data_IF_893817791779
#
_entry.id   IF_893817791779
#
_cell.length_a   1.000
_cell.length_b   1.000
_cell.length_c   1.000
_cell.angle_alpha   90.00
_cell.angle_beta   90.00
_cell.angle_gamma   90.00
#
_symmetry.space_group_name_H-M   'P 1'
#
loop_
_entity.id
_entity.type
_entity.pdbx_description
1 polymer ?
#
# COMPACT_ATOMS: atom_id res chain seq x y z
N UNK A 1 22.50 -9.24 19.78
CA UNK A 1 23.22 -8.08 20.53
C UNK A 1 22.07 -7.48 21.34
N UNK A 2 22.03 -7.78 22.39
CA UNK A 2 21.17 -6.53 23.82
C UNK A 2 22.06 -5.83 23.28
N UNK A 3 20.91 -4.64 23.71
CA UNK A 3 21.59 -3.11 23.60
C UNK A 3 22.23 -3.14 24.82
N UNK A 4 23.64 -3.16 24.71
CA UNK A 4 24.02 -3.53 25.69
C UNK A 4 24.22 -2.69 27.37
N UNK A 5 24.49 -2.69 28.29
CA UNK A 5 24.76 -2.01 29.38
C UNK A 5 25.56 -0.56 29.02
N UNK A 6 26.19 -0.11 27.97
CA UNK A 6 26.60 1.42 27.46
C UNK A 6 25.48 1.82 27.24
N UNK A 7 24.21 1.48 27.45
CA UNK A 7 22.53 2.45 27.60
C UNK A 7 22.40 3.07 28.66
N UNK A 8 23.07 2.61 29.58
CA UNK A 8 22.93 3.84 31.11
C UNK A 8 23.79 5.26 30.93
N UNK A 9 22.20 5.87 30.81
CA UNK A 9 22.51 7.72 30.77
C UNK A 9 23.34 7.78 32.02
N UNK A 10 24.89 8.38 31.79
CA UNK A 10 25.54 9.15 33.01
C UNK A 10 25.10 9.77 33.94
N UNK A 11 23.45 10.15 33.50
CA UNK A 11 23.00 11.28 35.17
C UNK A 11 22.28 9.86 36.06
N UNK A 12 21.44 8.83 35.52
CA UNK A 12 20.90 7.64 36.08
C UNK A 12 22.65 7.12 37.27
N UNK A 13 23.74 6.70 36.53
CA UNK A 13 24.64 6.12 37.42
C UNK A 13 25.73 7.70 38.63
N UNK A 14 25.51 8.84 38.00
CA UNK A 14 26.05 10.23 38.58
C UNK A 14 24.70 10.73 39.74
N UNK A 15 24.81 11.00 40.54
CA UNK A 15 23.76 11.64 41.77
C UNK A 15 24.51 13.03 41.40
N UNK A 16 25.56 13.43 41.29
CA UNK A 16 25.70 14.81 40.81
C UNK A 16 25.17 15.48 39.67
N UNK A 17 24.76 14.68 38.81
CA UNK A 17 24.34 15.04 37.15
C UNK A 17 22.63 14.66 37.71
N UNK A 18 22.44 13.82 38.92
CA UNK A 18 20.90 13.73 39.01
C UNK A 18 20.56 14.76 39.62
N UNK A 19 21.09 15.51 40.54
CA UNK A 19 20.88 16.68 41.19
C UNK A 19 20.61 17.93 40.33
N UNK A 20 21.51 18.22 39.78
CA UNK A 20 22.23 19.53 38.48
C UNK A 20 21.18 19.41 37.86
N UNK A 21 20.48 18.28 36.66
CA UNK A 21 19.50 17.73 36.25
C UNK A 21 18.15 18.62 36.77
N UNK A 22 17.85 17.80 37.91
CA UNK A 22 16.80 18.22 38.50
C UNK A 22 16.44 19.71 39.46
N UNK A 23 17.35 20.10 39.57
CA UNK A 23 17.55 21.77 39.66
C UNK A 23 17.02 22.55 38.52
N UNK A 24 17.99 21.77 37.48
CA UNK A 24 17.94 22.88 36.33
C UNK A 24 16.08 22.71 35.40
N UNK A 25 15.54 21.51 35.76
CA UNK A 25 14.42 21.57 35.75
C UNK A 25 13.35 21.78 36.27
N UNK A 26 13.35 22.45 37.64
CA UNK A 26 13.21 22.89 38.57
C UNK A 26 12.53 24.51 38.06
N UNK A 27 14.32 24.61 37.83
CA UNK A 27 13.68 26.57 37.92
C UNK A 27 13.82 26.99 35.87
N UNK A 28 13.86 25.64 35.30
CA UNK A 28 13.17 26.44 34.02
C UNK A 28 11.74 26.50 33.92
N UNK A 29 11.07 25.10 34.39
CA UNK A 29 9.58 24.89 34.51
C UNK A 29 8.84 25.22 35.10
N UNK A 30 9.41 25.32 36.58
CA UNK A 30 8.67 25.84 37.50
C UNK A 30 7.61 24.60 38.11
N UNK A 31 8.00 23.53 37.69
CA UNK A 31 7.57 22.52 37.93
C UNK A 31 7.97 21.77 38.90
N UNK A 32 7.43 21.13 40.49
CA UNK A 32 7.79 20.21 41.00
C UNK A 32 7.88 18.75 41.07
N UNK A 33 8.58 18.03 40.14
CA UNK A 33 8.77 16.93 39.57
C UNK A 33 9.50 15.77 40.66
N UNK A 34 9.11 14.58 40.75
CA UNK A 34 9.98 13.73 41.65
C UNK A 34 10.73 13.36 41.39
N UNK A 35 11.97 13.01 42.00
CA UNK A 35 13.30 12.34 41.50
C UNK A 35 13.11 11.10 40.99
N UNK A 36 12.11 10.19 41.19
CA UNK A 36 12.38 8.84 40.47
C UNK A 36 11.36 8.79 38.96
N UNK A 37 10.69 10.03 38.77
CA UNK A 37 10.29 10.53 37.50
C UNK A 37 10.78 11.06 36.45
N UNK A 38 12.14 11.63 36.71
CA UNK A 38 12.91 12.64 36.05
C UNK A 38 14.33 11.29 35.71
N UNK A 39 13.97 10.29 37.19
CA UNK A 39 15.00 9.04 36.64
C UNK A 39 14.65 8.26 35.96
N UNK A 40 13.68 8.16 35.11
CA UNK A 40 12.93 7.16 34.62
C UNK A 40 13.83 6.82 33.23
N UNK A 41 13.50 5.85 32.42
CA UNK A 41 14.13 5.56 31.42
C UNK A 41 13.59 6.21 30.20
N UNK A 42 12.50 6.05 30.29
CA UNK A 42 11.61 6.86 29.56
C UNK A 42 11.97 8.49 29.50
N UNK A 43 11.69 9.13 30.68
CA UNK A 43 11.70 10.61 30.69
C UNK A 43 13.05 10.78 30.00
N UNK A 44 14.31 10.17 30.39
CA UNK A 44 15.50 10.43 29.86
C UNK A 44 16.04 9.92 28.52
N UNK A 45 15.12 9.37 28.21
CA UNK A 45 14.99 9.13 26.22
C UNK A 45 14.65 9.64 25.94
N UNK A 46 13.17 10.62 26.49
CA UNK A 46 12.59 11.61 25.40
C UNK A 46 13.29 12.89 25.97
N UNK A 47 14.37 12.89 27.00
CA UNK A 47 15.11 14.49 27.11
C UNK A 47 15.89 13.99 26.06
N UNK A 48 16.78 12.95 26.19
CA UNK A 48 17.52 12.41 25.03
C UNK A 48 17.50 13.03 23.62
N UNK A 49 16.10 12.36 23.30
CA UNK A 49 15.52 12.62 21.80
C UNK A 49 14.78 14.47 21.75
N UNK A 50 14.61 14.75 22.96
CA UNK A 50 14.33 16.83 22.59
C UNK A 50 15.76 16.87 22.28
N UNK A 51 17.40 16.49 22.59
CA UNK A 51 18.46 17.35 22.51
C UNK A 51 19.15 17.14 21.30
N UNK A 52 19.09 18.17 20.15
CA UNK A 52 19.90 17.97 19.31
C UNK A 52 20.73 17.98 18.99
N UNK A 53 21.82 18.26 20.20
CA UNK A 53 22.95 18.36 20.64
C UNK A 53 23.98 16.99 21.38
N UNK A 54 23.40 16.01 20.81
CA UNK A 54 23.75 15.01 22.12
C UNK A 54 25.15 14.70 21.18
N UNK A 55 26.44 14.66 22.12
CA UNK A 55 27.59 14.49 21.43
C UNK A 55 27.95 12.90 21.17
N UNK A 56 27.66 12.09 22.35
CA UNK A 56 27.51 10.81 21.89
C UNK A 56 26.29 10.00 21.89
N UNK A 57 26.41 9.07 21.25
CA UNK A 57 25.06 8.10 21.07
C UNK A 57 24.56 7.14 21.52
N UNK A 58 23.52 7.13 22.32
CA UNK A 58 22.84 6.30 23.65
C UNK A 58 22.45 5.13 22.76
N UNK A 59 21.28 5.91 21.68
CA UNK A 59 20.65 4.76 20.78
C UNK A 59 19.81 5.72 19.76
N UNK A 60 19.45 5.05 19.16
CA UNK A 60 18.07 6.15 17.79
C UNK A 60 16.92 6.26 18.70
N UNK A 61 16.47 7.41 18.27
CA UNK A 61 14.87 7.78 18.84
C UNK A 61 13.39 7.43 18.41
N UNK A 62 13.08 6.71 18.89
CA UNK A 62 12.00 5.91 18.48
C UNK A 62 10.96 6.61 17.47
N UNK A 63 10.79 5.84 16.28
CA UNK A 63 9.32 6.61 15.61
C UNK A 63 8.13 5.51 15.14
N UNK A 64 7.48 5.69 15.73
CA UNK A 64 6.11 4.32 16.12
C UNK A 64 5.81 4.72 15.04
N UNK A 65 5.85 5.59 14.15
CA UNK A 65 4.33 6.12 12.86
C UNK A 65 5.37 5.67 11.59
N UNK A 66 6.61 5.62 11.90
CA UNK A 66 7.21 5.01 10.38
C UNK A 66 7.74 3.74 10.51
N UNK A 67 8.55 3.37 11.60
CA UNK A 67 8.37 1.78 11.35
C UNK A 67 8.17 1.21 12.81
N UNK A 68 7.70 1.82 13.56
CA UNK A 68 6.19 1.12 14.30
C UNK A 68 6.26 -0.36 14.14
N UNK A 69 5.90 -1.21 14.97
CA UNK A 69 5.42 -2.52 14.96
C UNK A 69 4.08 -2.69 13.78
N UNK A 70 3.10 -2.07 14.46
CA UNK A 70 2.23 -1.95 14.00
C UNK A 70 2.23 -1.55 12.25
N UNK A 71 3.14 -0.26 11.56
CA UNK A 71 3.24 -0.12 10.50
C UNK A 71 3.78 -1.24 9.44
N UNK A 72 4.89 -2.39 10.08
CA UNK A 72 5.72 -2.92 9.30
C UNK A 72 4.84 -4.12 9.53
N UNK A 73 3.85 -4.81 9.83
CA UNK A 73 3.02 -5.66 10.16
C UNK A 73 2.07 -5.07 9.14
N UNK A 74 1.64 -3.77 8.99
CA UNK A 74 0.34 -3.58 7.90
C UNK A 74 0.73 -3.73 6.43
N UNK A 75 2.30 -3.45 6.18
CA UNK A 75 3.00 -3.49 5.25
C UNK A 75 2.84 -5.38 4.89
N UNK A 76 3.18 -5.97 5.55
CA UNK A 76 3.70 -7.37 5.36
C UNK A 76 2.45 -8.09 4.91
N UNK A 77 1.25 -7.89 6.17
CA UNK A 77 -0.08 -8.16 6.17
C UNK A 77 -0.93 -7.84 4.70
N UNK A 78 -0.41 -6.56 4.30
CA UNK A 78 -1.45 -6.04 2.76
C UNK A 78 -0.87 -6.51 1.67
N UNK A 79 0.20 -6.94 1.70
CA UNK A 79 1.08 -7.73 0.71
C UNK A 79 0.89 -9.19 0.51
N UNK A 80 0.45 -10.02 1.45
CA UNK A 80 0.07 -11.13 1.53
C UNK A 80 -1.61 -10.84 1.05
N UNK A 81 -1.65 -9.88 1.60
CA UNK A 81 -3.22 -10.21 1.08
C UNK A 81 -3.77 -9.87 -0.48
N UNK A 82 -2.86 -8.92 -0.37
CA UNK A 82 -2.87 -8.41 -2.19
C UNK A 82 -2.26 -9.81 -2.73
N UNK A 83 -1.34 -10.32 -2.54
CA UNK A 83 -1.25 -11.65 -3.43
C UNK A 83 -2.32 -12.46 -3.71
N UNK A 84 -3.52 -12.84 -2.25
CA UNK A 84 -4.39 -13.82 -1.92
C UNK A 84 -5.16 -13.51 -2.79
N UNK A 85 -5.54 -12.27 -2.63
CA UNK A 85 -7.21 -11.28 -3.56
C UNK A 85 -6.56 -11.93 -4.81
N UNK A 86 -5.62 -11.67 -5.77
CA UNK A 86 -5.52 -11.54 -7.11
C UNK A 86 -5.58 -13.03 -7.40
N UNK A 87 -5.07 -13.87 -6.55
CA UNK A 87 -5.72 -15.51 -6.45
C UNK A 87 -6.80 -15.83 -6.45
N UNK A 88 -7.49 -15.36 -5.68
CA UNK A 88 -9.02 -15.30 -5.13
C UNK A 88 -9.96 -15.00 -6.16
N UNK A 89 -9.39 -13.50 -6.74
CA UNK A 89 -10.74 -12.75 -7.03
C UNK A 89 -9.91 -11.47 -7.94
N UNK A 90 -9.61 -11.88 -9.08
CA UNK A 90 -8.84 -11.15 -9.89
C UNK A 90 -9.15 -9.46 -10.31
N UNK A 91 -10.31 -10.16 -9.97
CA UNK A 91 -11.65 -8.78 -10.21
C UNK A 91 -11.39 -7.45 -9.52
N UNK A 92 -11.40 -8.29 -8.04
CA UNK A 92 -11.42 -6.62 -7.07
C UNK A 92 -10.00 -6.49 -6.54
N UNK A 93 -9.22 -6.76 -7.39
CA UNK A 93 -8.13 -6.61 -7.13
C UNK A 93 -7.32 -4.97 -7.29
N UNK A 94 -8.41 -4.50 -7.94
CA UNK A 94 -8.26 -2.89 -7.88
C UNK A 94 -8.45 -2.34 -6.42
N UNK A 95 -9.08 -2.67 -5.46
CA UNK A 95 -9.26 -2.12 -4.16
C UNK A 95 -7.60 -2.46 -3.30
N UNK A 96 -6.96 -3.70 -3.86
CA UNK A 96 -5.93 -4.03 -3.14
C UNK A 96 -4.86 -3.26 -3.70
N UNK A 97 -4.93 -2.76 -4.88
CA UNK A 97 -3.78 -1.79 -5.65
C UNK A 97 -3.63 -0.23 -4.92
N UNK A 98 -5.34 -0.19 -4.60
CA UNK A 98 -5.37 1.64 -4.02
C UNK A 98 -4.90 1.19 -2.70
N UNK A 99 -4.87 0.34 -1.68
CA UNK A 99 -5.08 0.02 -0.20
C UNK A 99 -3.54 0.17 -0.44
N UNK A 100 -2.57 -0.54 -1.00
CA UNK A 100 -1.13 -0.48 -1.03
C UNK A 100 -0.44 0.92 -1.46
N UNK A 101 -1.18 1.77 -2.50
CA UNK A 101 -0.43 3.46 -2.88
C UNK A 101 -0.82 4.08 -1.62
N UNK A 102 -1.78 4.12 -0.92
CA UNK A 102 -2.48 4.90 0.15
C UNK A 102 -1.26 4.38 1.58
N UNK A 103 -1.15 3.12 2.14
CA UNK A 103 -0.30 2.48 2.71
C UNK A 103 1.44 3.21 2.16
N UNK A 104 1.75 3.21 1.33
CA UNK A 104 3.10 3.60 0.67
C UNK A 104 3.12 5.50 0.83
N UNK A 105 2.13 6.05 0.93
CA UNK A 105 1.69 7.32 1.02
C UNK A 105 2.23 7.42 1.98
N UNK A 106 1.24 7.24 3.22
CA UNK A 106 1.02 7.49 4.67
C UNK A 106 2.25 7.04 5.57
N UNK A 107 3.58 6.63 4.35
CA UNK A 107 4.80 6.22 5.47
C UNK A 107 5.47 7.67 4.76
N UNK A 108 5.36 7.47 3.13
CA UNK A 108 6.37 8.06 2.44
C UNK A 108 6.29 10.04 2.65
N UNK A 109 4.98 10.11 3.14
CA UNK A 109 4.81 11.63 3.22
C UNK A 109 5.06 12.19 4.48
N UNK A 110 4.91 11.77 5.71
CA UNK A 110 5.57 11.80 6.85
C UNK A 110 6.83 11.61 7.07
N UNK A 111 7.74 10.79 6.05
CA UNK A 111 9.06 10.42 6.31
C UNK A 111 9.29 11.75 5.32
N UNK A 112 8.98 12.15 4.67
CA UNK A 112 9.31 13.43 3.90
C UNK A 112 9.37 14.75 4.87
N UNK A 113 8.02 15.37 5.38
CA UNK A 113 8.15 16.28 5.99
C UNK A 113 9.06 16.13 7.58
N UNK A 114 9.28 14.62 8.01
CA UNK A 114 10.16 14.73 9.05
C UNK A 114 11.46 14.83 8.73
N UNK A 115 12.02 14.81 7.52
CA UNK A 115 13.26 15.28 6.63
C UNK A 115 13.40 16.52 6.47
N UNK A 116 12.36 17.18 5.85
CA UNK A 116 12.41 18.40 5.84
C UNK A 116 12.37 19.09 7.23
N UNK A 117 12.12 18.76 8.29
CA UNK A 117 12.33 19.41 9.76
C UNK A 117 13.28 18.67 10.20
N UNK A 118 14.37 18.06 9.89
CA UNK A 118 15.70 17.81 10.17
C UNK A 118 15.37 16.90 11.44
N UNK A 119 13.96 15.83 11.35
CA UNK A 119 14.16 14.82 12.87
C UNK A 119 13.76 13.71 12.04
N UNK A 120 14.18 13.44 11.17
CA UNK A 120 14.36 11.98 10.48
C UNK A 120 16.14 11.32 10.72
N UNK A 121 15.67 9.86 11.55
CA UNK A 121 17.22 9.35 11.46
C UNK A 121 17.41 8.56 10.38
N UNK A 122 18.17 8.15 9.92
CA UNK A 122 18.92 7.46 8.54
C UNK A 122 18.63 5.82 8.71
N UNK A 123 17.81 5.55 9.77
CA UNK A 123 17.35 3.98 9.96
C UNK A 123 16.03 4.43 9.49
N UNK A 124 15.16 4.88 10.27
CA UNK A 124 13.94 4.96 9.48
C UNK A 124 13.90 5.24 8.47
N UNK A 125 14.80 6.31 7.55
CA UNK A 125 14.65 6.71 6.33
C UNK A 125 14.79 5.56 4.75
N UNK A 126 16.07 4.82 6.01
CA UNK A 126 16.19 3.10 4.76
C UNK A 126 15.00 2.58 5.05
N UNK A 127 14.71 2.23 6.31
CA UNK A 127 13.60 1.52 6.45
C UNK A 127 11.87 2.05 5.54
N UNK A 128 11.46 3.11 5.85
CA UNK A 128 10.42 3.78 4.46
C UNK A 128 10.78 3.63 3.19
N UNK A 129 11.96 3.64 2.70
CA UNK A 129 12.45 3.06 1.47
C UNK A 129 11.94 1.93 0.96
N UNK A 130 12.67 0.72 2.13
CA UNK A 130 12.29 -0.41 1.74
C UNK A 130 10.99 -0.85 2.10
N UNK A 131 9.99 -0.30 2.71
CA UNK A 131 8.83 -0.89 2.43
C UNK A 131 8.39 0.38 1.25
N UNK A 132 8.25 1.08 1.05
CA UNK A 132 8.16 1.81 -0.54
C UNK A 132 8.02 0.58 -1.30
N UNK A 133 9.58 0.60 -2.02
CA UNK A 133 9.94 -0.35 -2.38
C UNK A 133 9.14 -1.87 -2.19
N UNK A 134 8.62 -2.55 -1.61
CA UNK A 134 8.74 -3.74 -1.27
C UNK A 134 6.98 -3.55 -1.49
N UNK A 135 6.45 -2.71 -1.22
CA UNK A 135 5.39 -2.09 -1.47
C UNK A 135 5.35 -2.18 -3.75
N UNK A 136 5.64 -1.60 -3.94
CA UNK A 136 5.65 -1.12 -5.10
C UNK A 136 5.98 -2.28 -6.42
N UNK A 137 7.03 -3.25 -5.94
CA UNK A 137 7.37 -4.52 -6.72
C UNK A 137 6.10 -5.46 -6.36
N UNK A 138 5.41 -5.91 -5.19
CA UNK A 138 4.50 -6.31 -4.88
C UNK A 138 3.00 -6.34 -5.93
N UNK A 139 2.83 -4.71 -5.76
CA UNK A 139 1.77 -4.20 -6.48
C UNK A 139 1.98 -4.11 -8.38
N UNK A 140 2.98 -4.09 -8.61
CA UNK A 140 3.31 -4.32 -9.95
C UNK A 140 3.35 -5.58 -10.48
N UNK A 141 3.89 -6.19 -9.42
CA UNK A 141 4.19 -7.79 -9.76
C UNK A 141 2.84 -8.61 -10.17
N UNK A 142 1.88 -8.10 -9.07
CA UNK A 142 0.61 -8.67 -9.09
C UNK A 142 -0.25 -7.82 -10.04
N UNK A 143 -0.19 -6.80 -10.95
CA UNK A 143 -0.87 -5.96 -11.58
C UNK A 143 -1.43 -6.60 -13.06
N UNK A 144 -0.30 -7.50 -13.42
CA UNK A 144 -0.51 -8.16 -15.11
C UNK A 144 -1.95 -9.02 -14.91
N UNK A 145 -1.79 -9.05 -13.95
CA UNK A 145 -2.97 -10.73 -13.11
C UNK A 145 -4.35 -10.08 -13.26
N UNK A 146 -4.60 -8.72 -13.26
CA UNK A 146 -5.92 -7.88 -12.65
C UNK A 146 -6.75 -8.09 -14.23
N UNK A 147 -7.76 -8.49 -14.06
CA UNK A 147 -8.92 -8.53 -15.29
C UNK A 147 -9.10 -7.66 -15.89
N UNK A 148 -9.09 -6.30 -15.51
CA UNK A 148 -8.81 -4.80 -16.16
C UNK A 148 -7.96 -5.11 -17.44
N UNK A 149 -6.90 -5.49 -17.21
CA UNK A 149 -5.83 -5.60 -18.41
C UNK A 149 -6.08 -6.11 -19.56
N UNK A 150 -6.87 -6.80 -19.61
CA UNK A 150 -7.33 -7.60 -20.42
C UNK A 150 -8.72 -6.94 -21.57
N UNK A 151 -8.33 -7.53 -22.63
CA UNK A 151 -8.88 -7.06 -23.37
C UNK A 151 -10.31 -7.25 -23.45
N UNK A 152 -11.52 -6.59 -23.52
CA UNK A 152 -12.95 -6.72 -23.98
C UNK A 152 -13.00 -7.60 -24.70
N UNK A 153 -12.99 -8.86 -24.92
CA UNK A 153 -13.22 -9.54 -26.57
C UNK A 153 -14.05 -8.71 -27.40
N UNK A 154 -14.14 -8.43 -28.41
CA UNK A 154 -15.59 -8.25 -29.05
C UNK A 154 -16.17 -9.64 -28.79
N UNK A 155 -17.77 -9.14 -28.65
CA UNK A 155 -18.63 -10.42 -28.12
C UNK A 155 -18.89 -11.02 -29.49
N UNK A 156 -19.00 -10.86 -30.71
CA UNK A 156 -18.66 -11.53 -32.05
C UNK A 156 -18.28 -12.55 -32.66
N UNK A 157 -16.93 -12.60 -32.20
CA UNK A 157 -15.95 -13.68 -32.24
C UNK A 157 -16.34 -14.58 -31.55
N UNK A 158 -16.86 -15.24 -30.49
CA UNK A 158 -16.61 -16.43 -30.28
C UNK A 158 -17.41 -17.81 -30.72
N UNK A 159 -18.17 -17.66 -31.68
CA UNK A 159 -19.41 -18.57 -31.95
C UNK A 159 -18.91 -19.56 -33.75
N UNK A 160 -17.51 -18.58 -34.10
CA UNK A 160 -16.84 -19.88 -35.02
C UNK A 160 -15.73 -20.89 -34.96
N UNK A 161 -14.98 -20.71 -33.74
CA UNK A 161 -13.62 -21.09 -33.55
C UNK A 161 -13.72 -22.44 -32.63
N UNK A 162 -15.46 -22.66 -31.68
CA UNK A 162 -15.27 -24.25 -31.28
C UNK A 162 -16.12 -24.46 -32.15
N UNK A 163 -16.13 -25.74 -32.70
CA UNK A 163 -16.71 -26.80 -33.33
C UNK A 163 -17.49 -26.76 -33.35
N UNK A 164 -18.35 -26.65 -34.26
CA UNK A 164 -20.04 -27.03 -35.19
C UNK A 164 -20.78 -28.13 -34.67
N UNK A 165 -20.41 -28.58 -33.57
CA UNK A 165 -21.40 -30.07 -33.31
C UNK A 165 -21.49 -30.54 -31.90
N UNK A 166 -22.45 -29.89 -31.71
CA UNK A 166 -23.24 -30.05 -30.58
C UNK A 166 -24.70 -28.60 -30.17
N UNK A 167 -25.60 -29.33 -30.90
CA UNK A 167 -27.33 -28.61 -30.73
C UNK A 167 -27.79 -27.58 -30.26
N UNK A 168 -28.33 -26.71 -30.97
CA UNK A 168 -29.07 -25.37 -30.64
C UNK A 168 -30.45 -26.12 -29.96
N UNK A 169 -30.16 -25.66 -28.50
CA UNK A 169 -31.13 -25.30 -27.28
C UNK A 169 -31.07 -24.70 -25.94
N UNK A 170 -30.52 -23.57 -26.59
CA UNK A 170 -30.40 -22.44 -25.12
C UNK A 170 -30.16 -21.11 -25.86
N UNK A 171 -31.72 -20.57 -26.72
CA UNK A 171 -32.43 -19.46 -26.61
C UNK A 171 -32.01 -18.23 -25.71
N UNK A 172 -32.51 -18.41 -24.30
CA UNK A 172 -32.60 -17.61 -23.32
C UNK A 172 -31.55 -17.40 -22.21
N UNK A 173 -30.35 -18.16 -22.80
CA UNK A 173 -29.19 -17.26 -22.02
C UNK A 173 -28.97 -15.86 -22.15
N UNK A 174 -29.62 -15.41 -21.59
CA UNK A 174 -29.83 -13.53 -21.44
C UNK A 174 -28.35 -12.91 -21.15
N UNK A 175 -27.45 -12.26 -22.22
CA UNK A 175 -25.92 -12.55 -22.12
C UNK A 175 -25.92 -11.53 -20.93
N UNK A 176 -25.28 -12.11 -20.05
CA UNK A 176 -24.94 -11.85 -18.22
C UNK A 176 -23.56 -10.42 -18.82
N UNK A 177 -23.31 -10.04 -20.07
CA UNK A 177 -21.97 -9.45 -20.41
C UNK A 177 -21.68 -8.29 -20.84
N UNK A 178 -23.28 -7.54 -20.55
CA UNK A 178 -23.55 -6.09 -20.75
C UNK A 178 -23.09 -5.30 -19.49
N UNK A 179 -21.62 -5.71 -19.25
CA UNK A 179 -21.42 -4.90 -17.86
C UNK A 179 -20.95 -3.49 -18.50
N UNK A 180 -21.52 -2.34 -18.24
CA UNK A 180 -21.22 -1.01 -18.62
C UNK A 180 -20.09 -1.03 -19.25
N UNK A 181 -19.29 -0.61 -20.79
CA UNK A 181 -18.12 -0.08 -21.13
C UNK A 181 -17.53 0.85 -20.48
N UNK A 182 -17.95 1.73 -19.47
CA UNK A 182 -17.36 2.86 -18.99
C UNK A 182 -17.21 2.51 -17.56
N UNK A 183 -17.96 1.58 -16.87
CA UNK A 183 -17.01 1.01 -15.27
C UNK A 183 -15.79 0.62 -15.64
N UNK A 184 -15.49 0.04 -16.95
CA UNK A 184 -14.37 -0.97 -17.06
C UNK A 184 -13.11 0.02 -17.39
N UNK A 185 -13.59 1.32 -18.08
CA UNK A 185 -12.53 2.10 -18.02
C UNK A 185 -12.31 2.78 -16.85
N UNK A 186 -12.96 3.21 -16.11
CA UNK A 186 -12.62 3.80 -14.92
C UNK A 186 -12.54 2.82 -14.37
N UNK A 187 -12.07 1.77 -13.86
CA UNK A 187 -11.87 1.07 -12.93
C UNK A 187 -9.97 0.47 -13.51
N UNK A 188 -9.81 0.74 -14.78
CA UNK A 188 -8.69 1.15 -15.44
C UNK A 188 -7.51 2.33 -14.76
N UNK A 189 -8.12 3.60 -15.26
CA UNK A 189 -7.91 4.64 -14.83
C UNK A 189 -7.61 4.75 -13.24
N UNK A 190 -8.23 4.33 -12.39
CA UNK A 190 -7.86 4.18 -11.13
C UNK A 190 -6.60 3.20 -10.45
N UNK A 191 -6.85 2.05 -11.05
CA UNK A 191 -5.93 0.93 -11.15
C UNK A 191 -4.36 1.57 -11.36
N UNK A 192 -4.15 2.31 -12.78
CA UNK A 192 -2.98 2.92 -12.89
C UNK A 192 -2.65 4.17 -12.44
N UNK A 193 -3.65 5.33 -11.90
CA UNK A 193 -3.42 6.34 -11.06
C UNK A 193 -2.70 5.76 -9.60
N UNK A 194 -3.08 4.49 -8.87
CA UNK A 194 -2.58 4.28 -8.06
C UNK A 194 -1.21 3.76 -8.08
N UNK A 195 -0.85 2.96 -9.22
CA UNK A 195 0.36 2.20 -9.55
C UNK A 195 1.39 3.84 -9.44
N UNK A 196 0.65 4.95 -10.50
CA UNK A 196 1.52 5.60 -10.57
C UNK A 196 2.11 6.58 -9.48
N UNK A 197 1.21 6.94 -8.66
CA UNK A 197 1.35 7.09 -7.34
C UNK A 197 2.23 7.10 -6.47
N UNK A 198 2.47 5.62 -6.52
CA UNK A 198 2.94 4.71 -5.62
C UNK A 198 4.30 4.57 -6.16
N UNK A 199 4.47 4.43 -7.04
CA UNK A 199 5.77 4.27 -7.93
C UNK A 199 6.62 6.06 -7.96
N UNK A 200 6.03 7.28 -8.12
CA UNK A 200 6.34 8.55 -7.94
C UNK A 200 6.61 8.85 -7.19
N UNK A 201 6.19 8.56 -5.44
CA UNK A 201 6.40 8.80 -4.29
C UNK A 201 7.62 7.65 -4.13
N UNK A 202 8.09 6.75 -4.09
CA UNK A 202 8.54 6.56 -3.87
C UNK A 202 9.98 6.87 -4.53
N UNK A 203 10.25 6.84 -5.82
CA UNK A 203 10.70 7.76 -6.38
C UNK A 203 11.24 9.37 -5.88
N UNK A 204 10.82 9.76 -5.55
CA UNK A 204 10.81 11.22 -5.03
C UNK A 204 11.34 11.30 -3.87
N UNK A 205 11.16 10.03 -2.72
CA UNK A 205 11.85 9.77 -1.51
C UNK A 205 13.08 9.05 -1.80
N UNK A 206 13.41 8.63 -2.77
CA UNK A 206 14.29 8.22 -2.89
C UNK A 206 15.33 9.23 -3.98
N UNK A 207 14.61 10.34 -4.63
CA UNK A 207 15.79 11.58 -5.25
C UNK A 207 16.07 12.26 -3.65
N UNK A 208 14.88 12.66 -3.00
CA UNK A 208 15.18 13.57 -1.75
C UNK A 208 16.19 12.43 -0.74
N UNK A 209 16.46 11.23 -0.18
CA UNK A 209 17.51 10.72 -0.07
C UNK A 209 18.78 11.17 -0.61
N UNK A 210 18.78 11.16 -1.91
CA UNK A 210 19.93 11.80 -2.70
C UNK A 210 20.35 12.65 -2.44
N UNK A 211 19.73 13.46 -2.59
CA UNK A 211 20.23 15.04 -2.50
C UNK A 211 20.45 15.76 -1.41
N UNK A 212 19.70 15.12 -0.48
CA UNK A 212 20.22 15.79 1.32
C UNK A 212 21.24 14.30 1.82
N UNK A 213 22.07 14.88 2.53
CA UNK A 213 22.60 13.90 3.23
C UNK A 213 22.67 14.30 4.74
N UNK A 214 22.15 15.46 4.83
CA UNK A 214 22.18 15.72 6.48
C UNK A 214 20.66 14.78 7.54
N UNK A 215 21.31 13.86 8.28
CA UNK A 215 20.23 13.12 8.78
C UNK A 215 19.82 13.70 10.75
N UNK A 216 18.77 13.20 10.82
CA UNK A 216 19.16 13.73 12.39
C UNK A 216 19.85 12.96 13.20
N UNK A 217 20.20 13.20 14.53
CA UNK A 217 21.58 12.52 15.21
C UNK A 217 22.65 12.03 14.80
N UNK A 218 23.19 12.98 14.76
CA UNK A 218 24.26 12.75 13.98
C UNK A 218 25.16 12.33 15.26
N UNK A 219 25.01 12.06 16.29
CA UNK A 219 26.07 10.96 17.04
C UNK A 219 25.64 9.75 16.68
N UNK A 220 24.57 9.31 16.52
CA UNK A 220 24.13 8.37 16.07
C UNK A 220 24.22 7.40 14.56
N UNK A 221 24.40 8.44 13.68
CA UNK A 221 24.73 7.93 12.51
C UNK A 221 26.18 7.36 12.23
N UNK A 222 27.48 7.11 13.00
CA UNK A 222 28.31 6.31 12.15
C UNK A 222 27.89 4.82 13.25
N UNK A 223 27.32 4.59 14.30
CA UNK A 223 26.78 3.35 14.58
C UNK A 223 25.81 2.50 13.92
N UNK A 224 24.99 3.57 13.90
CA UNK A 224 23.64 3.17 12.30
C UNK A 224 24.28 1.77 12.18
N UNK A 225 23.32 0.78 12.27
CA UNK A 225 23.83 -0.71 11.25
C UNK A 225 22.30 -0.50 9.75
N UNK A 226 22.69 -0.43 8.72
CA UNK A 226 21.82 -0.23 7.71
C UNK A 226 21.89 -2.14 6.82
N UNK A 227 21.08 -2.69 6.12
CA UNK A 227 21.06 -3.64 5.54
C UNK A 227 20.87 -3.26 4.19
N UNK A 228 22.08 -3.34 3.38
CA UNK A 228 21.86 -3.06 1.94
C UNK A 228 22.37 -4.27 1.15
N UNK A 229 21.33 -4.65 0.11
CA UNK A 229 21.45 -5.97 -0.50
C UNK A 229 21.50 -7.13 0.06
N UNK A 230 21.28 -6.97 1.34
CA UNK A 230 21.16 -8.54 2.23
C UNK A 230 22.20 -8.47 3.16
N UNK A 231 23.39 -7.78 2.94
CA UNK A 231 24.15 -7.24 3.56
C UNK A 231 24.38 -6.14 4.81
N UNK A 232 24.73 -6.35 5.81
CA UNK A 232 25.12 -5.72 6.81
C UNK A 232 26.44 -4.71 6.88
N UNK A 233 25.57 -3.10 7.12
CA UNK A 233 26.93 -2.30 6.57
C UNK A 233 26.60 -1.03 7.95
N UNK A 234 28.20 -1.35 8.45
CA UNK A 234 28.02 0.29 9.36
C UNK A 234 28.06 1.53 8.33
N UNK A 235 27.03 2.46 8.77
CA UNK A 235 27.25 3.78 7.88
C UNK A 235 28.32 4.35 8.17
N UNK A 236 28.92 4.51 9.42
CA UNK A 236 30.54 5.10 9.33
C UNK A 236 31.26 4.39 8.08
N UNK A 237 31.14 3.23 8.51
CA UNK A 237 32.47 2.17 7.10
C UNK A 237 31.66 2.63 5.68
N UNK A 238 30.25 2.72 5.58
CA UNK A 238 30.07 3.26 4.06
C UNK A 238 30.27 4.75 4.21
N UNK A 239 30.58 5.94 4.88
CA UNK A 239 30.64 7.18 4.85
C UNK A 239 32.20 7.07 4.47
N UNK A 240 33.01 6.46 4.94
CA UNK A 240 34.56 6.85 5.11
C UNK A 240 35.35 6.44 3.79
N UNK A 241 34.59 4.93 3.24
CA UNK A 241 35.49 3.77 2.17
C UNK A 241 34.78 3.34 1.58
N UNK A 242 33.26 3.34 1.44
CA UNK A 242 32.34 2.43 0.58
C UNK A 242 30.74 3.68 -0.04
N UNK A 243 31.34 4.83 0.32
CA UNK A 243 30.20 6.15 -0.25
C UNK A 243 29.46 5.63 -1.53
N UNK A 244 29.73 5.11 -2.51
CA UNK A 244 29.21 4.19 -3.92
C UNK A 244 27.87 3.29 -3.46
N UNK A 245 28.09 2.50 -2.29
CA UNK A 245 27.03 2.07 -1.62
C UNK A 245 25.80 2.26 -1.79
N UNK A 246 25.81 3.56 -1.22
CA UNK A 246 25.08 4.46 -1.36
C UNK A 246 24.00 4.78 -2.27
N UNK A 247 24.42 5.23 -3.76
CA UNK A 247 23.65 5.54 -4.77
C UNK A 247 23.68 4.19 -5.68
N UNK A 248 24.55 3.30 -5.43
CA UNK A 248 24.15 2.26 -5.89
C UNK A 248 23.07 1.27 -5.30
N UNK A 249 22.61 1.53 -4.04
CA UNK A 249 21.41 1.00 -3.30
C UNK A 249 20.06 1.54 -3.79
N UNK A 250 20.33 3.01 -3.52
CA UNK A 250 19.15 3.78 -4.31
C UNK A 250 18.80 3.49 -5.81
N UNK A 251 19.82 3.55 -6.94
CA UNK A 251 19.46 2.88 -7.91
C UNK A 251 18.86 1.91 -8.54
N UNK A 252 19.57 0.72 -7.19
CA UNK A 252 18.55 -0.43 -7.57
C UNK A 252 17.15 -0.49 -7.23
N UNK A 253 16.82 0.27 -6.29
CA UNK A 253 15.55 0.43 -5.80
C UNK A 253 14.73 0.92 -7.11
N UNK A 254 15.03 2.32 -7.63
CA UNK A 254 14.56 2.78 -9.13
C UNK A 254 14.53 1.94 -9.65
N UNK A 255 15.71 1.29 -10.30
CA UNK A 255 15.79 0.00 -11.29
C UNK A 255 14.64 -0.95 -11.33
N UNK A 256 14.49 -1.64 -10.23
CA UNK A 256 13.82 -2.71 -9.74
C UNK A 256 12.33 -2.75 -10.15
N UNK A 257 11.86 -1.06 -9.51
CA UNK A 257 10.61 -0.66 -10.09
C UNK A 257 10.36 -0.79 -11.02
N UNK A 258 11.28 0.37 -11.74
CA UNK A 258 11.49 0.64 -13.46
C UNK A 258 11.20 -0.51 -14.22
N UNK A 259 12.06 -1.58 -14.22
CA UNK A 259 11.71 -3.15 -14.72
C UNK A 259 10.32 -3.51 -14.48
N UNK A 260 10.08 -3.63 -13.40
CA UNK A 260 8.73 -4.53 -12.85
C UNK A 260 7.68 -3.62 -13.62
N UNK A 261 7.43 -1.85 -13.80
CA UNK A 261 6.43 -1.06 -14.40
C UNK A 261 6.62 -1.44 -16.06
N UNK A 262 7.82 -1.54 -16.77
CA UNK A 262 8.30 -2.08 -18.08
C UNK A 262 7.54 -3.62 -18.31
N UNK A 263 7.87 -4.09 -17.51
CA UNK A 263 6.96 -5.87 -17.73
C UNK A 263 5.71 -5.50 -17.56
N UNK A 264 5.28 -4.82 -16.68
CA UNK A 264 3.21 -4.18 -16.60
C UNK A 264 3.04 -3.83 -17.71
N UNK A 265 3.82 -2.97 -18.42
CA UNK A 265 3.56 -2.54 -20.21
C UNK A 265 3.66 -3.54 -20.67
N UNK A 266 4.52 -4.28 -21.40
CA UNK A 266 4.62 -5.00 -21.95
C UNK A 266 3.87 -6.41 -21.99
N UNK A 267 3.51 -7.00 -20.50
CA UNK A 267 2.23 -7.91 -20.56
C UNK A 267 0.85 -7.12 -20.59
N UNK A 268 0.92 -5.89 -20.74
CA UNK A 268 -0.69 -5.04 -20.93
C UNK A 268 -1.05 -5.30 -22.44
N UNK A 269 -0.18 -5.77 -23.54
CA UNK A 269 0.13 -5.69 -25.10
C UNK A 269 -0.93 -7.02 -25.38
N UNK A 270 -2.17 -6.57 -26.60
CA UNK A 270 -2.98 -7.52 -26.68
C UNK A 270 -2.00 -9.08 -27.43
N UNK A 271 -0.94 -8.87 -27.67
CA UNK A 271 -0.26 -9.85 -27.99
C UNK A 271 0.22 -11.19 -27.16
N UNK A 272 0.11 -11.07 -25.88
CA UNK A 272 0.88 -11.26 -24.69
C UNK A 272 -0.65 -12.15 -24.28
N UNK A 273 -2.05 -11.92 -24.44
CA UNK A 273 -3.04 -12.19 -23.42
C UNK A 273 -3.58 -13.27 -24.01
N UNK A 274 -3.46 -14.08 -25.28
CA UNK A 274 -4.79 -15.24 -25.27
C UNK A 274 -3.99 -16.25 -24.84
N UNK A 275 -2.72 -16.19 -23.76
CA UNK A 275 -2.20 -17.40 -23.19
C UNK A 275 -2.71 -17.24 -21.40
N UNK A 276 -3.17 -16.16 -21.04
CA UNK A 276 -3.70 -15.70 -19.47
C UNK A 276 -5.14 -15.72 -19.48
N UNK A 277 -6.24 -15.84 -20.96
CA UNK A 277 -7.46 -15.77 -20.39
C UNK A 277 -7.96 -17.43 -20.90
N UNK A 278 -7.18 -18.82 -20.74
CA UNK A 278 -7.82 -19.97 -20.60
C UNK A 278 -7.92 -19.81 -19.14
N UNK A 279 -9.20 -19.67 -19.54
CA UNK A 279 -10.10 -20.01 -17.65
C UNK A 279 -9.97 -21.86 -17.61
N UNK A 280 -8.86 -22.25 -16.75
CA UNK A 280 -8.95 -23.87 -16.20
C UNK A 280 -10.20 -24.53 -16.84
N UNK A 281 -10.10 -25.69 -17.79
CA UNK A 281 -11.65 -25.94 -18.16
C UNK A 281 -11.61 -26.77 -16.49
N UNK A 282 -12.97 -26.51 -16.27
CA UNK A 282 -13.03 -27.00 -14.49
C UNK A 282 -13.09 -28.08 -13.65
N UNK A 283 -12.87 -29.13 -14.86
CA UNK A 283 -13.15 -30.61 -14.34
C UNK A 283 -12.61 -31.74 -15.60
N UNK A 284 -11.22 -31.26 -15.64
CA UNK A 284 -10.36 -32.37 -15.63
C UNK A 284 -9.32 -32.25 -14.62
N UNK A 285 -9.60 -33.59 -13.74
CA UNK A 285 -8.39 -33.92 -12.82
C UNK A 285 -7.55 -34.11 -13.59
N UNK A 286 -6.07 -34.03 -13.60
CA UNK A 286 -5.24 -34.16 -13.94
C UNK A 286 -3.91 -35.15 -13.09
N UNK A 287 -3.97 -36.58 -13.22
CA UNK A 287 -3.32 -37.45 -12.24
C UNK A 287 -1.85 -37.11 -12.26
N UNK A 288 -1.18 -36.00 -12.72
CA UNK A 288 -0.06 -36.11 -13.02
C UNK A 288 0.68 -34.65 -12.65
N UNK A 289 1.43 -33.88 -11.46
CA UNK A 289 1.51 -32.49 -11.65
C UNK A 289 2.27 -32.04 -12.77
N UNK A 290 3.15 -33.57 -13.62
CA UNK A 290 3.90 -33.01 -15.03
C UNK A 290 2.97 -32.27 -15.71
N UNK A 291 1.90 -32.83 -15.86
CA UNK A 291 0.91 -32.07 -17.37
C UNK A 291 0.21 -31.13 -17.05
N UNK A 292 -0.01 -30.40 -15.51
CA UNK A 292 0.11 -29.05 -15.23
C UNK A 292 1.06 -27.70 -15.47
N UNK A 293 2.14 -28.15 -15.86
CA UNK A 293 3.31 -27.47 -16.41
C UNK A 293 2.44 -26.55 -17.56
N UNK A 294 2.71 -24.85 -17.47
CA UNK A 294 1.99 -24.45 -18.91
C UNK A 294 3.55 -24.76 -19.62
N UNK A 295 3.17 -24.75 -21.02
CA UNK A 295 4.06 -25.04 -22.31
C UNK A 295 4.02 -23.98 -22.50
N UNK A 296 3.53 -22.79 -22.33
CA UNK A 296 3.37 -21.38 -22.76
C UNK A 296 4.25 -20.79 -22.59
N UNK A 297 5.18 -20.09 -23.56
CA UNK A 297 6.31 -19.50 -22.94
C UNK A 297 5.79 -18.15 -22.31
N UNK A 298 4.75 -17.87 -22.53
CA UNK A 298 4.20 -16.15 -21.93
C UNK A 298 3.98 -16.69 -20.66
N UNK A 299 3.31 -17.80 -20.18
CA UNK A 299 3.08 -17.99 -18.66
C UNK A 299 3.87 -18.34 -17.87
N UNK A 300 4.90 -19.23 -18.83
CA UNK A 300 6.32 -19.36 -17.92
C UNK A 300 7.23 -17.86 -17.37
N UNK A 301 6.77 -16.79 -18.05
CA UNK A 301 7.58 -16.02 -18.32
C UNK A 301 7.10 -14.99 -17.05
N UNK A 302 5.45 -14.91 -16.84
CA UNK A 302 4.86 -14.18 -15.72
C UNK A 302 5.03 -14.96 -14.22
N UNK A 303 5.20 -16.52 -14.41
CA UNK A 303 5.62 -17.17 -13.21
C UNK A 303 6.71 -16.82 -12.76
N UNK A 304 8.14 -17.34 -13.53
CA UNK A 304 9.86 -16.55 -13.17
C UNK A 304 9.17 -14.88 -12.91
N UNK A 305 8.64 -14.36 -13.24
CA UNK A 305 8.47 -12.79 -13.02
C UNK A 305 7.87 -12.65 -11.83
N UNK A 306 6.76 -13.33 -11.13
CA UNK A 306 6.67 -13.23 -10.19
C UNK A 306 7.40 -13.52 -8.89
N UNK A 307 7.68 -15.06 -9.04
CA UNK A 307 8.87 -15.62 -8.60
C UNK A 307 10.02 -14.87 -7.93
N UNK A 308 10.61 -14.18 -9.19
CA UNK A 308 12.08 -13.33 -8.79
C UNK A 308 11.06 -12.14 -7.96
N UNK A 309 9.79 -11.38 -8.27
CA UNK A 309 9.40 -10.58 -7.35
C UNK A 309 9.29 -11.48 -5.92
N UNK A 310 8.60 -12.02 -5.90
CA UNK A 310 8.90 -12.71 -4.36
C UNK A 310 10.12 -13.18 -3.99
N UNK A 311 11.29 -13.14 -4.35
CA UNK A 311 12.53 -13.27 -3.71
C UNK A 311 12.84 -11.97 -3.25
N UNK A 312 12.71 -10.81 -4.25
CA UNK A 312 13.22 -9.73 -4.12
C UNK A 312 12.05 -8.99 -3.07
N UNK A 313 11.00 -8.97 -2.79
CA UNK A 313 10.11 -8.78 -1.93
C UNK A 313 10.67 -9.28 0.06
N UNK A 314 10.92 -11.09 -0.37
CA UNK A 314 11.17 -11.54 0.91
C UNK A 314 12.84 -11.18 1.11
N UNK A 315 13.80 -10.98 0.37
CA UNK A 315 15.13 -10.14 0.82
C UNK A 315 15.10 -8.94 1.60
N UNK A 316 14.03 -7.90 0.84
CA UNK A 316 13.40 -6.31 1.63
C UNK A 316 12.47 -6.38 2.79
N UNK A 317 11.92 -7.46 2.70
CA UNK A 317 11.56 -7.74 4.34
C UNK A 317 12.09 -8.58 5.10
N UNK A 318 13.04 -9.42 4.31
CA UNK A 318 14.27 -10.05 5.50
C UNK A 318 15.19 -8.77 6.31
N UNK A 319 15.70 -8.02 5.09
CA UNK A 319 16.71 -7.17 5.28
C UNK A 319 16.15 -5.79 6.01
N UNK A 320 14.56 -5.50 6.44
CA UNK A 320 14.00 -4.56 6.99
C UNK A 320 13.75 -5.08 8.71
N UNK A 321 13.64 -6.43 8.60
CA UNK A 321 13.63 -7.03 9.62
C UNK A 321 14.53 -7.09 10.57
N UNK A 322 16.05 -7.54 10.38
CA UNK A 322 17.41 -8.10 10.47
C UNK A 322 18.15 -6.19 11.15
N UNK A 323 17.74 -5.26 10.30
CA UNK A 323 17.91 -4.16 10.36
C UNK A 323 17.24 -3.34 11.71
N UNK A 324 15.86 -3.52 11.82
CA UNK A 324 15.32 -3.34 13.06
C UNK A 324 15.89 -4.21 14.43
N UNK A 325 16.18 -5.11 14.18
CA UNK A 325 16.63 -6.12 15.19
C UNK A 325 18.06 -6.21 15.73
N UNK A 326 19.18 -5.01 14.83
CA UNK A 326 19.99 -5.08 14.97
C UNK A 326 20.63 -3.64 15.42
N UNK A 327 19.98 -2.67 15.32
CA UNK A 327 19.98 -1.36 15.68
C UNK A 327 19.05 -1.39 17.02
N UNK A 328 20.01 -0.54 18.04
CA UNK A 328 19.04 -0.03 19.52
C UNK A 328 18.25 0.64 19.13
N UNK A 329 17.21 0.92 19.44
CA UNK A 329 16.04 1.66 19.14
C UNK A 329 14.85 1.12 20.57
N UNK A 330 14.85 2.60 21.66
CA UNK A 330 14.48 1.92 22.67
C UNK A 330 12.97 2.48 22.35
N UNK A 331 11.79 1.57 22.98
CA UNK A 331 10.38 1.21 22.78
C UNK A 331 9.77 1.15 21.71
N UNK A 332 10.28 1.47 20.70
CA UNK A 332 9.33 1.90 19.29
C UNK A 332 8.75 0.36 18.74
N UNK A 333 8.92 -0.87 19.52
CA UNK A 333 8.38 -2.23 19.53
C UNK A 333 7.14 -2.56 20.36
N UNK A 334 7.62 -1.76 21.60
CA UNK A 334 6.74 -2.03 22.60
C UNK A 334 5.66 -1.05 22.23
N UNK A 335 5.20 -0.01 21.43
CA UNK A 335 4.30 1.10 21.62
C UNK A 335 3.55 1.27 20.50
N UNK A 336 1.99 1.16 20.87
CA UNK A 336 1.25 0.87 20.10
C UNK A 336 0.61 2.21 19.85
N UNK A 337 0.89 3.16 18.42
CA UNK A 337 0.63 4.24 18.46
C UNK A 337 -0.72 4.44 17.54
N UNK A 338 -1.83 5.03 17.33
CA UNK A 338 -2.91 5.41 17.00
C UNK A 338 -2.80 4.90 15.26
N UNK A 339 -1.75 5.73 14.54
CA UNK A 339 -1.07 5.82 13.54
C UNK A 339 -1.09 4.15 12.97
N UNK A 340 -0.18 3.59 13.97
CA UNK A 340 -0.15 2.21 14.00
C UNK A 340 -0.85 1.01 13.59
N UNK A 341 -2.09 1.40 14.63
CA UNK A 341 -3.30 0.64 14.39
C UNK A 341 -4.60 1.13 13.07
N UNK A 342 -4.18 2.44 12.55
CA UNK A 342 -4.96 2.62 11.53
C UNK A 342 -4.25 2.39 10.39
N UNK A 343 -2.86 2.18 10.08
CA UNK A 343 -2.14 0.95 9.29
C UNK A 343 -2.77 -0.04 9.25
N UNK A 344 -3.04 -1.31 9.68
CA UNK A 344 -3.55 -2.22 10.62
C UNK A 344 -4.76 -2.27 9.58
N UNK A 345 -6.06 -1.79 9.91
CA UNK A 345 -7.11 -1.62 9.33
C UNK A 345 -7.23 -1.09 8.37
N UNK A 346 -5.98 -0.07 7.53
CA UNK A 346 -6.31 0.02 5.92
C UNK A 346 -6.13 -1.21 5.31
N UNK A 347 -4.48 -1.68 5.61
CA UNK A 347 -4.30 -3.15 5.66
C UNK A 347 -4.97 -4.18 5.29
N UNK A 348 -6.25 -4.21 6.35
CA UNK A 348 -7.26 -5.64 6.64
C UNK A 348 -8.33 -5.40 5.32
N UNK A 349 -7.98 -4.01 4.36
CA UNK A 349 -9.42 -4.02 3.20
C UNK A 349 -9.37 -5.03 2.57
N UNK A 350 -8.45 -5.37 1.89
CA UNK A 350 -8.29 -6.65 1.04
C UNK A 350 -9.15 -7.79 1.75
N UNK A 351 -8.76 -8.10 2.69
CA UNK A 351 -9.76 -9.56 3.41
C UNK A 351 -11.08 -9.37 3.39
N UNK A 352 -11.93 -8.60 3.46
CA UNK A 352 -13.43 -8.28 3.03
C UNK A 352 -13.43 -8.77 1.80
N UNK A 353 -12.64 -8.44 1.05
CA UNK A 353 -13.40 -8.93 -0.29
C UNK A 353 -12.65 -10.22 -0.69
N UNK A 354 -11.46 -10.71 -0.15
CA UNK A 354 -11.01 -11.98 0.01
C UNK A 354 -12.57 -13.28 0.79
N UNK A 355 -13.12 -12.54 1.03
CA UNK A 355 -14.24 -13.25 2.28
C UNK A 355 -15.28 -13.29 1.19
N UNK A 356 -15.89 -12.20 0.83
CA UNK A 356 -17.12 -12.23 0.05
C UNK A 356 -16.74 -13.16 -1.25
N UNK A 357 -15.15 -12.82 -2.06
CA UNK A 357 -15.35 -13.98 -3.07
C UNK A 357 -15.25 -15.62 -2.58
N UNK A 358 -15.01 -15.69 -1.26
CA UNK A 358 -14.86 -17.05 -1.08
C UNK A 358 -16.40 -17.46 -1.07
N UNK A 359 -17.05 -16.86 0.18
CA UNK A 359 -18.54 -16.85 0.19
C UNK A 359 -19.18 -16.95 -1.32
N UNK A 360 -19.26 -16.20 -2.19
CA UNK A 360 -19.38 -16.38 -3.19
C UNK A 360 -19.28 -17.82 -4.16
N UNK A 361 -18.27 -18.35 -4.15
CA UNK A 361 -17.90 -19.51 -4.37
C UNK A 361 -18.20 -20.80 -3.60
N UNK A 362 -18.92 -20.62 -2.24
CA UNK A 362 -19.22 -21.47 -1.66
C UNK A 362 -20.84 -21.78 -1.80
N UNK A 363 -22.00 -20.54 -1.90
CA UNK A 363 -23.20 -21.01 -2.81
C UNK A 363 -23.15 -21.65 -3.65
N UNK A 364 -23.53 -23.04 -3.14
CA UNK A 364 -23.69 -24.15 -4.38
C UNK A 364 -24.65 -23.11 -5.66
N UNK A 365 -24.27 -24.24 -7.32
CA UNK A 365 -25.40 -23.46 -7.95
C UNK A 365 -26.43 -25.01 -7.66
N UNK A 366 -27.27 -24.34 -6.32
CA UNK A 366 -28.22 -25.38 -5.52
C UNK A 366 -29.87 -25.16 -6.45
N UNK A 367 -29.58 -23.82 -6.84
CA UNK A 367 -31.40 -23.17 -7.53
C UNK A 367 -32.00 -23.85 -9.33
N UNK A 368 -31.02 -24.58 -9.72
CA UNK A 368 -31.33 -25.41 -10.85
C UNK A 368 -31.76 -26.42 -11.02
N UNK A 369 -32.55 -27.45 -10.09
CA UNK A 369 -33.04 -27.96 -10.19
C UNK A 369 -34.91 -27.75 -9.44
N UNK A 370 -35.07 -26.61 -10.22
CA UNK A 370 -36.67 -26.16 -10.03
C UNK A 370 -37.13 -27.53 -11.07
N UNK A 371 -37.68 -28.51 -10.82
CA UNK A 371 -38.20 -29.53 -11.47
C UNK A 371 -39.18 -28.93 -12.68
N UNK A 372 -38.49 -29.25 -13.93
CA UNK A 372 -39.55 -28.81 -14.97
C UNK A 372 -40.76 -29.12 -14.82
N UNK A 373 -41.51 -28.38 -14.29
CA UNK A 373 -43.07 -29.04 -14.24
C UNK A 373 -43.19 -28.96 -15.99
N UNK A 374 -43.47 -29.88 -16.79
CA UNK A 374 -43.85 -29.91 -18.01
C UNK A 374 -45.38 -29.79 -18.10
N UNK A 375 -45.60 -28.39 -17.69
CA UNK A 375 -47.20 -28.01 -18.33
C UNK A 375 -47.19 -27.71 -19.97
N UNK A 376 -46.77 -29.38 -20.22
CA UNK A 376 -47.33 -29.99 -21.92
C UNK A 376 -48.95 -29.75 -21.79
N UNK A 377 -49.98 -29.21 -21.30
CA UNK A 377 -51.31 -29.12 -21.83
C UNK A 377 -51.58 -27.74 -22.04
N UNK A 378 -52.59 -27.41 -22.94
CA UNK A 378 -53.41 -26.30 -23.28
C UNK A 378 -52.93 -25.38 -23.58
N UNK A 379 -52.28 -25.52 -25.16
CA UNK A 379 -52.30 -24.52 -26.05
C UNK A 379 -53.04 -24.42 -27.56
N UNK A 380 -53.98 -25.73 -27.34
CA UNK A 380 -54.39 -26.52 -29.10
C UNK A 380 -56.09 -25.89 -29.09
N UNK A 381 -56.70 -24.94 -28.35
CA UNK A 381 -57.86 -24.47 -28.35
C UNK A 381 -57.92 -22.80 -28.27
N UNK A 382 -57.46 -21.68 -29.80
CA UNK A 382 -57.68 -20.86 -30.33
C UNK A 382 -57.49 -20.40 -31.32
N UNK A 383 -57.56 -21.46 -32.34
CA UNK A 383 -57.50 -20.98 -34.04
C UNK A 383 -59.16 -21.22 -34.38
N UNK A 384 -59.73 -20.32 -34.18
CA UNK A 384 -60.95 -20.31 -35.20
C UNK A 384 -62.11 -19.63 -34.42
N UNK A 385 -61.68 -17.78 -34.80
CA UNK A 385 -62.96 -17.00 -35.00
C UNK A 385 -62.38 -15.61 -35.60
N UNK A 386 -63.23 -14.86 -36.36
CA UNK A 386 -63.25 -13.92 -36.55
C UNK A 386 -61.75 -13.39 -37.39
N UNK A 387 -62.14 -13.20 -39.09
CA UNK A 387 -62.31 -12.53 -39.94
C UNK A 387 -63.75 -11.16 -39.43
N UNK A 388 -63.56 -10.28 -39.18
CA UNK A 388 -64.34 -9.59 -40.28
C UNK A 388 -63.66 -7.64 -40.20
N UNK A 389 -63.80 -7.02 -41.16
CA UNK A 389 -64.31 -5.44 -41.43
C UNK A 389 -63.34 -4.15 -40.55
N UNK A 390 -62.60 -3.46 -41.47
CA UNK A 390 -62.66 -2.21 -42.23
C UNK A 390 -63.01 -1.14 -41.31
N UNK A 391 -62.48 -0.35 -41.93
CA UNK A 391 -62.63 1.65 -41.37
C UNK A 391 -62.40 2.44 -40.16
N UNK A 392 -61.23 3.25 -41.44
CA UNK A 392 -60.84 4.37 -40.80
C UNK A 392 -61.75 5.23 -39.67
N UNK A 393 -60.98 6.14 -38.84
CA UNK A 393 -60.72 7.06 -38.37
C UNK A 393 -59.73 7.68 -37.75
N UNK A 394 -60.02 9.00 -38.45
CA UNK A 394 -58.97 10.25 -38.20
C UNK A 394 -59.04 10.97 -36.80
N UNK A 395 -57.69 11.83 -36.41
CA UNK A 395 -57.93 12.75 -34.96
C UNK A 395 -57.55 11.69 -33.78
N UNK A 396 -56.58 12.08 -32.85
CA UNK A 396 -56.23 13.51 -32.74
C UNK A 396 -55.99 14.27 -31.24
N UNK A 397 -54.59 14.04 -31.18
CA UNK A 397 -54.42 15.10 -29.82
C UNK A 397 -54.87 15.10 -27.98
N UNK A 398 -53.52 15.07 -27.48
CA UNK A 398 -52.92 15.15 -26.43
C UNK A 398 -52.75 13.80 -25.57
N UNK A 399 -51.90 14.12 -24.68
CA UNK A 399 -50.93 14.67 -23.75
C UNK A 399 -49.76 13.82 -23.00
N UNK A 400 -48.19 13.66 -22.69
CA UNK A 400 -47.57 13.03 -21.96
C UNK A 400 -48.10 13.22 -20.37
N UNK A 401 -48.31 12.23 -19.87
CA UNK A 401 -48.22 12.50 -18.30
C UNK A 401 -46.85 11.54 -18.16
N UNK A 402 -45.54 12.23 -17.06
CA UNK A 402 -44.67 12.27 -16.48
C UNK A 402 -45.01 10.51 -15.42
N UNK A 403 -43.85 10.33 -14.97
CA UNK A 403 -43.49 10.49 -13.76
C UNK A 403 -42.20 10.98 -13.61
N UNK A 404 -41.92 11.91 -13.43
CA UNK A 404 -40.37 12.65 -12.69
C UNK A 404 -40.03 10.92 -11.60
N UNK A 405 -39.13 10.68 -11.60
CA UNK A 405 -38.42 10.20 -10.90
C UNK A 405 -37.40 11.01 -10.15
N UNK A 406 -37.43 11.32 -9.16
CA UNK A 406 -36.67 12.46 -8.20
C UNK A 406 -35.49 11.47 -7.65
N UNK A 407 -34.38 11.40 -8.40
CA UNK A 407 -33.46 10.49 -8.00
C UNK A 407 -32.88 11.51 -6.24
N UNK A 408 -33.50 11.53 -5.44
CA UNK A 408 -33.00 12.33 -3.86
C UNK A 408 -31.54 11.98 -4.19
N UNK A 409 -30.41 12.66 -4.48
CA UNK A 409 -28.98 12.62 -4.42
C UNK A 409 -29.23 13.50 -2.36
N UNK A 410 -29.01 12.44 -1.84
CA UNK A 410 -28.76 12.98 -0.19
C UNK A 410 -27.14 14.10 -0.34
N UNK A 411 -27.38 15.27 -0.87
CA UNK A 411 -26.51 16.03 -0.25
C UNK A 411 -26.39 16.25 1.22
N UNK A 412 -25.51 15.53 1.55
CA UNK A 412 -25.18 15.63 3.63
C UNK A 412 -24.30 16.89 3.38
N UNK A 413 -25.21 18.15 3.53
CA UNK A 413 -24.62 19.25 3.90
C UNK A 413 -23.64 18.78 5.13
N UNK A 414 -22.57 18.65 5.42
CA UNK A 414 -21.83 19.17 6.66
C UNK A 414 -21.82 20.29 6.84
N UNK A 415 -22.99 20.87 7.65
CA UNK A 415 -22.94 22.05 8.47
C UNK A 415 -21.63 22.42 9.11
N UNK A 416 -21.14 23.36 8.89
CA UNK A 416 -19.95 24.35 9.32
C UNK A 416 -19.53 24.21 10.75
N UNK A 417 -19.15 22.96 11.36
CA UNK A 417 -18.56 23.48 12.53
C UNK A 417 -18.22 24.82 12.90
N UNK A 418 -18.35 25.71 13.97
CA UNK A 418 -17.56 26.91 14.08
C UNK A 418 -16.35 26.29 14.38
N UNK A 419 -15.36 27.20 13.71
CA UNK A 419 -13.82 27.11 14.04
C UNK A 419 -13.55 28.03 14.91
N UNK A 420 -13.15 27.55 15.84
CA UNK A 420 -12.92 28.00 17.19
C UNK A 420 -11.50 28.43 17.12
N UNK A 421 -10.97 29.47 16.41
CA UNK A 421 -9.76 30.18 16.40
C UNK A 421 -8.98 29.86 17.58
N UNK A 422 -8.17 29.27 17.90
CA UNK A 422 -7.38 29.32 19.03
C UNK A 422 -5.78 30.62 18.70
N UNK A 423 -6.53 31.95 18.52
CA UNK A 423 -5.19 32.89 18.93
C UNK A 423 -4.46 32.85 19.77
N UNK A 424 -3.34 31.53 19.04
CA UNK A 424 -2.20 31.48 20.17
C UNK A 424 -1.55 32.93 19.32
N UNK A 425 -1.19 33.82 20.06
CA UNK A 425 0.09 34.70 20.15
C UNK A 425 1.32 34.36 20.43
N UNK A 426 1.94 33.86 19.26
CA UNK A 426 3.36 33.30 19.73
C UNK A 426 4.20 34.56 19.49
N UNK A 427 4.92 34.70 20.63
CA UNK A 427 5.47 36.43 20.92
C UNK A 427 6.90 36.65 19.47
N UNK A 428 6.40 37.33 18.98
CA UNK A 428 7.58 37.39 17.81
C UNK A 428 8.75 38.16 17.48
N UNK A 429 9.29 37.69 18.87
CA UNK A 429 10.80 37.70 19.19
C UNK A 429 12.04 37.20 19.54
N UNK A 430 11.80 36.12 19.76
CA UNK A 430 12.48 35.20 20.23
C UNK A 430 13.63 34.44 18.93
N UNK A 431 13.25 34.90 17.75
CA UNK A 431 14.33 34.42 16.47
C UNK A 431 15.39 35.52 15.70
N UNK A 432 16.07 36.32 16.58
CA UNK A 432 17.31 37.33 16.35
C UNK A 432 18.33 36.53 16.92
N UNK A 433 18.89 35.39 16.15
CA UNK A 433 20.21 34.88 16.13
C UNK A 433 21.55 35.69 15.96
N UNK A 434 22.27 36.35 16.92
CA UNK A 434 23.22 37.06 16.06
C UNK A 434 24.04 36.04 15.33
N UNK A 435 24.41 36.61 14.72
CA UNK A 435 25.49 35.85 13.95
C UNK A 435 26.98 36.45 14.67
N UNK A 436 27.90 35.09 14.72
CA UNK A 436 29.28 35.02 15.50
C UNK A 436 30.14 36.20 14.92
N UNK A 437 30.51 36.87 15.87
CA UNK A 437 31.37 38.09 15.70
C UNK A 437 32.74 37.37 15.27
N UNK A 438 33.02 37.73 14.41
CA UNK A 438 34.68 37.57 13.58
C UNK A 438 35.34 37.75 14.53
N UNK A 439 36.58 36.54 15.06
CA UNK A 439 38.16 37.13 15.95
C UNK A 439 38.52 38.42 15.60
N UNK A 440 39.02 39.20 16.56
CA UNK A 440 40.05 40.14 15.60
C UNK A 440 41.21 39.58 15.51
N UNK A 441 42.03 40.26 14.35
CA UNK A 441 42.88 39.77 14.07
C UNK A 441 44.39 40.15 15.28
N UNK A 442 44.94 38.71 15.12
CA UNK A 442 46.25 39.00 16.18
C UNK A 442 47.28 39.53 15.48
N UNK A 443 47.59 40.72 16.19
CA UNK A 443 49.35 41.03 15.63
C UNK A 443 50.21 40.80 16.49
#
# INVERSE_FOLDING_TARGET
>A
MECGLSNVFPVSANRTLEVQLAQSFSQSLDVKIDNSTLLSSSFLWVLYCAADTAQHCHGICPNADLAGVGVRTAFWLSSILQAILVAVSPEESTQGAWTAAILTASVTIPALIQKRNRQLSIYHATLVLNFATFSSIVSLAVAPMCTVWRPAGDPELPALIFGEEGRTLSNDAEPLTNLPKNKVHRQRLVLSLALLTQVALQWAWTITLFTDPEYYQKACIPSTIVVLFGRLFSVQKINHGQYIIWPLWLLFNLAITLIWGVLLVYSSSPSVHPVLSRSPSRLDLPLTWRDKLPQDKGRIMVIISNFVAFLISLLLLVSSEVQVARNCVHDENSDWSFGQIAAILVALAPAWSIVTALDNHHKPQMDDRTPIHNDVESEQHTRDLESTSVLASTDGRKTPIAPLIEEVQETISIDEEPSYSYHLTVPRDAFRQRAPSKPPPSH
#
